data_IF_342049678563
#
_entry.id   IF_342049678563
#
_cell.length_a   1.000
_cell.length_b   1.000
_cell.length_c   1.000
_cell.angle_alpha   90.00
_cell.angle_beta   90.00
_cell.angle_gamma   90.00
#
_symmetry.space_group_name_H-M   'P 1'
#
loop_
_entity.id
_entity.type
_entity.pdbx_description
1 polymer ?
#
# COMPACT_ATOMS: atom_id res chain seq x y z
N UNK A 1 22.15 -6.14 -3.58
CA UNK A 1 20.78 -6.95 -3.91
C UNK A 1 19.73 -5.86 -3.22
N UNK A 2 18.86 -5.99 -3.68
CA UNK A 2 17.67 -5.86 -3.30
C UNK A 2 16.66 -6.29 -2.17
N UNK A 3 16.39 -5.81 -1.07
CA UNK A 3 15.92 -6.61 0.16
C UNK A 3 14.38 -6.52 0.30
N UNK A 4 13.95 -5.64 -0.47
CA UNK A 4 12.21 -4.89 -0.68
C UNK A 4 12.16 -4.24 -2.12
N UNK A 5 10.97 -4.38 -2.63
CA UNK A 5 10.01 -4.23 -4.01
C UNK A 5 8.80 -3.81 -3.71
N UNK A 6 8.48 -3.01 -4.40
CA UNK A 6 7.35 -2.41 -4.36
C UNK A 6 7.01 -1.83 -6.13
N UNK A 7 6.03 -3.00 -6.33
CA UNK A 7 5.27 -2.52 -7.78
C UNK A 7 4.15 -1.91 -7.54
N UNK A 8 3.94 -0.45 -8.59
CA UNK A 8 2.91 -0.06 -8.74
C UNK A 8 1.95 -0.34 -9.99
N UNK A 9 0.84 -0.58 -9.38
CA UNK A 9 -0.40 -0.67 -10.74
C UNK A 9 -1.20 0.46 -10.33
N UNK A 10 -2.31 1.17 -11.63
CA UNK A 10 -3.41 1.51 -11.52
C UNK A 10 -4.72 0.39 -11.31
N UNK A 11 -5.52 1.15 -10.27
CA UNK A 11 -6.68 0.27 -10.20
C UNK A 11 -8.11 1.06 -10.37
N UNK A 12 -8.91 0.37 -10.20
CA UNK A 12 -10.51 0.57 -9.99
C UNK A 12 -11.43 0.29 -8.56
N UNK A 13 -11.63 0.74 -7.77
CA UNK A 13 -12.12 0.32 -6.86
C UNK A 13 -14.13 1.53 -6.88
N UNK A 14 -15.41 -0.06 -7.14
CA UNK A 14 -16.30 0.94 -7.38
C UNK A 14 -16.10 2.05 -8.20
N UNK A 15 -15.80 2.41 -9.24
CA UNK A 15 -15.28 2.75 -10.60
C UNK A 15 -14.46 4.32 -10.29
N UNK A 16 -14.10 3.62 -8.90
CA UNK A 16 -12.73 5.70 -8.42
C UNK A 16 -11.35 5.13 -8.53
N UNK A 17 -10.81 5.98 -8.86
CA UNK A 17 -9.19 5.37 -9.07
C UNK A 17 -8.73 5.18 -8.37
N UNK A 18 -7.66 4.19 -8.14
CA UNK A 18 -6.92 3.81 -7.12
C UNK A 18 -5.69 3.34 -7.69
N UNK A 19 -4.76 3.65 -6.80
CA UNK A 19 -3.44 2.62 -6.86
C UNK A 19 -2.99 1.24 -6.10
N UNK A 20 -2.56 0.57 -6.52
CA UNK A 20 -2.32 -0.67 -5.93
C UNK A 20 -0.67 -0.56 -6.03
N UNK A 21 -0.33 -1.34 -4.31
CA UNK A 21 1.41 -1.19 -4.49
C UNK A 21 1.53 -2.54 -4.04
N UNK A 22 2.20 -3.37 -4.64
CA UNK A 22 2.05 -4.57 -4.32
C UNK A 22 3.55 -5.12 -3.80
N UNK A 23 3.73 -5.42 -2.73
CA UNK A 23 4.71 -5.43 -1.71
C UNK A 23 5.36 -6.95 -2.01
N UNK A 24 7.04 -6.87 -1.85
CA UNK A 24 7.46 -8.14 -2.13
C UNK A 24 8.77 -8.17 -0.86
N UNK A 25 9.24 -9.53 -0.28
CA UNK A 25 10.13 -9.38 -0.34
C UNK A 25 11.70 -9.92 -0.95
N UNK A 26 12.82 -9.69 -1.02
CA UNK A 26 13.78 -9.66 -2.17
C UNK A 26 14.50 -10.82 -0.95
N UNK A 27 16.10 -10.48 -1.26
CA UNK A 27 16.97 -11.13 -0.43
C UNK A 27 16.80 -10.91 1.23
N UNK A 28 17.26 -12.38 1.45
CA UNK A 28 16.73 -12.17 3.14
C UNK A 28 18.16 -11.24 3.78
N UNK A 29 17.31 -10.48 5.24
CA UNK A 29 18.15 -9.72 5.44
C UNK A 29 17.69 -9.22 6.78
N UNK A 30 18.43 -8.30 7.75
CA UNK A 30 17.41 -7.62 8.90
C UNK A 30 16.84 -6.27 8.54
N UNK A 31 15.75 -5.99 9.51
CA UNK A 31 15.26 -5.00 9.10
C UNK A 31 15.72 -3.83 9.15
N UNK A 32 16.92 -3.19 9.64
CA UNK A 32 17.59 -2.08 9.26
C UNK A 32 17.74 -1.90 7.74
N UNK A 33 17.96 -2.77 7.00
CA UNK A 33 18.26 -2.79 5.60
C UNK A 33 16.98 -2.82 5.23
N UNK A 34 16.17 -3.67 5.08
CA UNK A 34 14.72 -3.62 4.73
C UNK A 34 14.25 -2.70 4.82
N UNK A 35 14.07 -1.66 5.59
CA UNK A 35 13.68 -0.21 5.89
C UNK A 35 14.44 0.66 4.96
N UNK A 36 15.50 0.60 5.01
CA UNK A 36 16.20 1.76 3.91
C UNK A 36 15.79 1.48 2.66
N UNK A 37 15.89 0.21 2.09
CA UNK A 37 15.41 0.00 0.65
C UNK A 37 13.82 -0.25 0.29
N UNK A 38 12.91 -0.46 1.20
CA UNK A 38 11.83 -0.12 1.38
C UNK A 38 11.19 1.68 1.17
N UNK A 39 12.13 2.25 2.05
CA UNK A 39 12.30 3.84 1.73
C UNK A 39 12.56 4.11 -0.17
N UNK A 40 13.91 3.43 -0.33
CA UNK A 40 14.47 3.70 -1.54
C UNK A 40 12.57 2.97 -2.77
N UNK A 41 12.38 2.47 -2.14
CA UNK A 41 11.14 1.76 -3.06
C UNK A 41 10.16 2.44 -3.48
N UNK A 42 9.54 3.00 -2.49
CA UNK A 42 8.72 3.71 -2.39
C UNK A 42 8.77 5.31 -3.11
N UNK A 43 10.18 5.40 -2.62
CA UNK A 43 10.01 7.03 -3.32
C UNK A 43 10.34 7.00 -5.12
N UNK A 44 10.95 5.50 -5.39
CA UNK A 44 11.23 5.61 -6.83
C UNK A 44 10.07 5.44 -7.55
N UNK A 45 9.06 4.94 -6.97
CA UNK A 45 7.34 4.70 -7.65
C UNK A 45 6.70 6.08 -7.95
N UNK A 46 7.36 7.15 -7.27
CA UNK A 46 6.99 8.70 -8.01
C UNK A 46 5.25 8.97 -7.92
N UNK A 47 5.10 9.11 -6.78
CA UNK A 47 3.26 8.84 -6.75
C UNK A 47 3.02 10.25 -7.06
N UNK A 48 2.04 10.44 -7.44
CA UNK A 48 1.60 11.70 -7.52
C UNK A 48 0.43 12.01 -6.57
N UNK A 49 0.22 11.14 -5.83
CA UNK A 49 -1.28 11.16 -4.89
C UNK A 49 -2.95 10.35 -5.56
N UNK A 50 -3.32 10.58 -4.65
CA UNK A 50 -4.63 10.28 -5.38
C UNK A 50 -5.64 10.07 -4.04
N UNK A 51 -6.90 9.59 -4.29
CA UNK A 51 -7.89 9.15 -3.36
C UNK A 51 -7.46 8.02 -3.24
N UNK A 52 -7.77 6.60 -3.18
CA UNK A 52 -6.93 5.52 -2.28
C UNK A 52 -5.75 5.12 -2.78
N UNK A 53 -4.96 4.55 -2.36
CA UNK A 53 -3.93 3.45 -2.24
C UNK A 53 -4.26 2.14 -1.34
N UNK A 54 -3.99 1.36 -2.07
CA UNK A 54 -3.84 -0.22 -1.37
C UNK A 54 -2.61 -0.96 -1.34
N UNK A 55 -2.26 -1.33 -0.12
CA UNK A 55 -1.56 -2.39 0.13
C UNK A 55 -1.44 -3.73 -0.40
N UNK A 56 -0.71 -4.34 -0.97
CA UNK A 56 -0.87 -5.87 -1.08
C UNK A 56 0.55 -6.60 -0.85
N UNK A 57 0.59 -7.22 -0.01
CA UNK A 57 1.85 -8.50 0.22
C UNK A 57 2.66 -8.50 1.15
N UNK A 58 3.64 -9.00 1.69
CA UNK A 58 3.92 -9.15 2.94
C UNK A 58 4.87 -7.96 3.29
N UNK A 59 4.93 -7.47 4.60
CA UNK A 59 5.73 -6.38 5.35
C UNK A 59 5.82 -6.43 6.41
N UNK A 60 7.21 -6.36 7.04
CA UNK A 60 7.57 -5.88 8.44
C UNK A 60 6.85 -5.15 9.17
N UNK A 61 6.47 -4.93 10.55
CA UNK A 61 6.05 -3.75 10.98
C UNK A 61 6.91 -2.45 11.12
N UNK A 62 8.08 -2.28 11.27
CA UNK A 62 8.79 -1.21 10.67
C UNK A 62 9.26 -0.49 8.93
N UNK A 63 8.82 -1.79 8.22
CA UNK A 63 8.79 -1.38 7.04
C UNK A 63 7.56 -0.61 6.14
N UNK A 64 6.58 -1.49 7.08
CA UNK A 64 5.01 -1.09 6.57
C UNK A 64 5.03 0.34 7.36
N UNK A 65 5.66 0.97 7.95
CA UNK A 65 6.05 2.18 8.78
C UNK A 65 5.98 3.27 7.94
N UNK A 66 7.59 2.66 7.41
CA UNK A 66 8.01 3.29 6.65
C UNK A 66 7.26 4.03 5.11
N UNK A 67 6.54 2.59 4.43
CA UNK A 67 5.73 2.21 3.39
C UNK A 67 4.27 3.26 3.65
N UNK A 68 3.47 3.41 5.07
CA UNK A 68 2.74 4.21 5.04
C UNK A 68 2.93 5.48 5.59
N UNK A 69 4.02 6.00 5.96
CA UNK A 69 4.85 7.09 5.81
C UNK A 69 4.54 8.37 4.53
N UNK A 70 5.84 7.15 3.35
CA UNK A 70 5.87 7.37 2.18
C UNK A 70 4.60 7.83 1.45
N UNK A 71 3.10 7.21 1.41
CA UNK A 71 1.93 7.43 0.71
C UNK A 71 0.74 8.47 2.26
N UNK A 72 0.78 8.55 3.31
CA UNK A 72 -0.03 9.00 3.74
C UNK A 72 0.16 10.20 4.22
N UNK A 73 1.19 11.73 3.17
CA UNK A 73 1.17 12.52 2.93
C UNK A 73 0.54 12.74 1.20
N UNK A 74 0.10 11.95 0.59
CA UNK A 74 -0.05 11.92 -0.84
C UNK A 74 -1.91 11.15 -1.64
N UNK A 75 -1.82 10.55 -0.01
CA UNK A 75 -3.31 9.51 -0.33
C UNK A 75 -4.30 9.96 0.79
N UNK A 76 -5.83 10.45 0.01
CA UNK A 76 -7.00 10.13 0.43
C UNK A 76 -6.94 8.88 1.73
N UNK A 77 -7.04 8.14 1.44
CA UNK A 77 -7.08 6.94 2.33
C UNK A 77 -5.85 5.52 2.28
N UNK A 78 -5.70 4.69 3.01
CA UNK A 78 -4.72 3.64 3.10
C UNK A 78 -5.53 2.56 3.26
N UNK A 79 -5.84 1.42 1.76
CA UNK A 79 -6.41 0.21 2.54
C UNK A 79 -4.76 -0.90 2.69
N UNK A 80 -5.05 -2.07 3.58
CA UNK A 80 -3.98 -2.71 3.37
C UNK A 80 -4.96 -4.24 3.29
N UNK A 81 -4.11 -4.49 2.52
CA UNK A 81 -4.60 -6.05 2.50
C UNK A 81 -4.64 -7.41 3.84
N UNK A 82 -6.15 -7.99 3.99
CA UNK A 82 -6.17 -8.90 5.13
C UNK A 82 -6.67 -9.82 4.22
N UNK A 83 -5.34 -11.29 4.50
CA UNK A 83 -6.20 -12.12 3.68
C UNK A 83 -7.20 -13.34 4.30
N UNK A 84 -7.29 -13.11 5.36
CA UNK A 84 -8.87 -13.39 6.45
C UNK A 84 -10.02 -13.09 5.67
N UNK A 85 -10.19 -11.82 5.91
CA UNK A 85 -11.17 -10.76 5.11
C UNK A 85 -11.25 -10.61 3.90
N UNK A 86 -10.24 -11.41 2.84
CA UNK A 86 -10.28 -11.34 1.48
C UNK A 86 -10.42 -9.60 1.29
N UNK A 87 -9.67 -8.92 1.46
CA UNK A 87 -9.80 -7.54 1.36
C UNK A 87 -8.86 -6.53 1.98
N UNK A 88 -9.05 -5.47 1.79
CA UNK A 88 -8.33 -3.74 1.93
C UNK A 88 -9.32 -3.15 3.28
N UNK A 89 -8.49 -3.32 4.11
CA UNK A 89 -9.22 -2.67 5.83
C UNK A 89 -8.36 -1.22 5.83
N UNK A 90 -9.38 -0.17 5.91
CA UNK A 90 -8.89 1.07 5.38
C UNK A 90 -8.23 1.18 7.19
N UNK A 91 -6.94 1.73 6.56
CA UNK A 91 -5.97 1.96 7.89
C UNK A 91 -5.64 3.47 8.84
N UNK A 92 -5.61 3.91 7.27
CA UNK A 92 -5.26 5.55 7.75
C UNK A 92 -6.43 6.12 6.75
N UNK A 93 -6.89 7.30 6.69
CA UNK A 93 -7.97 8.13 6.02
C UNK A 93 -8.11 9.51 6.57
N UNK A 94 -8.02 10.25 5.76
CA UNK A 94 -8.69 11.66 5.93
C UNK A 94 -9.68 11.83 4.56
N UNK A 95 -10.24 10.84 3.68
CA UNK A 95 -11.30 11.31 3.25
C UNK A 95 -12.37 10.62 3.85
N UNK A 96 -13.41 11.17 4.70
CA UNK A 96 -15.00 10.64 5.07
C UNK A 96 -15.37 9.28 4.05
N UNK A 97 -15.16 9.41 3.11
CA UNK A 97 -15.55 8.40 2.13
C UNK A 97 -15.07 6.90 2.56
N UNK A 98 -13.89 7.16 3.18
CA UNK A 98 -13.00 5.93 3.51
C UNK A 98 -12.79 5.90 4.91
N UNK A 99 -14.12 5.67 5.74
CA UNK A 99 -13.58 5.66 6.85
C UNK A 99 -12.77 4.55 7.68
N UNK A 100 -11.61 4.74 9.04
CA UNK A 100 -10.67 3.86 9.54
C UNK A 100 -11.72 2.43 9.40
N UNK A 101 -11.40 1.73 9.50
CA UNK A 101 -11.86 0.27 9.79
C UNK A 101 -12.52 -0.27 8.65
N UNK A 102 -13.32 0.66 7.40
CA UNK A 102 -13.69 0.05 6.64
C UNK A 102 -13.30 -0.99 5.49
N UNK A 103 -13.99 -2.14 5.63
CA UNK A 103 -13.35 -3.21 4.86
C UNK A 103 -13.67 -3.38 3.01
N UNK A 104 -12.47 -3.25 2.13
CA UNK A 104 -12.96 -2.80 0.63
C UNK A 104 -12.67 -4.16 -0.08
N UNK A 105 -13.39 -5.10 -0.22
CA UNK A 105 -13.58 -6.27 -1.09
C UNK A 105 -12.41 -6.39 -1.86
N UNK A 106 -12.05 -7.23 -1.85
CA UNK A 106 -10.49 -7.81 -2.84
C UNK A 106 -11.40 -7.60 -4.69
N UNK A 107 -12.33 -8.31 -4.39
CA UNK A 107 -13.38 -8.65 -5.52
C UNK A 107 -14.39 -7.06 -5.92
N UNK A 108 -13.55 -6.15 -5.60
CA UNK A 108 -14.21 -4.81 -6.13
C UNK A 108 -13.26 -4.01 -6.65
N UNK A 109 -11.97 -4.49 -6.47
CA UNK A 109 -10.63 -4.12 -7.18
C UNK A 109 -10.23 -4.49 -8.30
N UNK A 110 -10.52 -3.89 -9.87
CA UNK A 110 -10.43 -3.96 -10.82
C UNK A 110 -9.43 -3.50 -11.62
N UNK A 111 -8.56 -4.02 -12.40
CA UNK A 111 -7.92 -3.09 -13.66
C UNK A 111 -8.42 -1.68 -14.06
N UNK A 112 -7.64 -0.73 -13.78
CA UNK A 112 -8.07 0.51 -14.75
C UNK A 112 -7.63 0.87 -15.64
#
# INVERSE_FOLDING_TARGET
MTTYNIARSNRTVSGRPAILLTLSFGTQSQNDQIVRDAKVAIEACKLEGGELVLLNGPASLPAACVIAHGVGHLFGAIGVFDPKMAGYVVAVSHDPTYPVGTVIPASEVKEG
#
